data_IF_864864232548
#
_entry.id   IF_864864232548
#
_cell.length_a   1.000
_cell.length_b   1.000
_cell.length_c   1.000
_cell.angle_alpha   90.00
_cell.angle_beta   90.00
_cell.angle_gamma   90.00
#
_symmetry.space_group_name_H-M   'P 1'
#
loop_
_entity.id
_entity.type
_entity.pdbx_description
1 polymer ?
#
# COMPACT_ATOMS: atom_id res chain seq x y z
N UNK A 1 -1.36 4.94 -15.71
CA UNK A 1 -2.26 3.98 -14.39
C UNK A 1 -1.88 4.51 -13.49
N UNK A 2 -2.41 4.87 -12.51
CA UNK A 2 -2.42 4.52 -11.11
C UNK A 2 -2.27 3.58 -10.28
N UNK A 3 -1.72 3.32 -8.98
CA UNK A 3 -1.87 2.41 -8.38
C UNK A 3 -1.31 2.48 -7.00
N UNK A 4 -2.51 1.59 -5.78
CA UNK A 4 -2.18 2.12 -4.60
C UNK A 4 -1.78 0.54 -3.70
N UNK A 5 -0.77 0.10 -3.46
CA UNK A 5 -0.53 -0.84 -2.86
C UNK A 5 -0.64 -0.50 -1.14
N UNK A 6 -0.90 -1.70 -0.53
CA UNK A 6 -1.04 -1.61 0.56
C UNK A 6 0.04 -1.92 1.44
N UNK A 7 1.05 -1.90 2.58
CA UNK A 7 1.75 -2.44 3.21
C UNK A 7 1.58 -4.31 3.06
N UNK A 8 0.98 -4.84 3.30
CA UNK A 8 1.79 -5.99 2.24
C UNK A 8 2.16 -6.33 1.46
N UNK A 9 1.83 -5.40 0.43
CA UNK A 9 2.45 -5.19 -0.73
C UNK A 9 4.08 -4.69 -0.87
N UNK A 10 4.30 -3.92 -0.13
CA UNK A 10 5.19 -3.92 0.12
C UNK A 10 6.54 -4.66 1.50
N UNK A 11 6.02 -5.30 1.78
CA UNK A 11 6.52 -6.16 2.95
C UNK A 11 6.49 -7.86 2.38
N UNK A 12 5.60 -8.25 1.31
CA UNK A 12 5.97 -9.71 0.59
C UNK A 12 7.10 -10.11 0.43
N UNK A 13 7.83 -9.47 -0.47
CA UNK A 13 8.90 -9.83 -1.06
C UNK A 13 10.35 -9.95 0.18
N UNK A 14 9.58 -9.47 1.33
CA UNK A 14 11.33 -9.44 2.70
C UNK A 14 10.62 -11.02 3.58
N UNK A 15 9.43 -11.60 3.24
CA UNK A 15 8.63 -12.49 4.21
C UNK A 15 9.62 -13.71 3.78
N UNK A 16 9.32 -15.10 4.35
CA UNK A 16 9.85 -16.54 4.35
C UNK A 16 9.26 -16.52 3.01
N UNK A 17 10.84 -16.97 2.44
CA UNK A 17 10.72 -17.38 0.97
C UNK A 17 10.62 -19.03 0.28
N UNK A 18 10.57 -20.06 1.61
CA UNK A 18 10.96 -21.20 1.75
C UNK A 18 9.57 -21.68 0.72
N UNK A 19 8.03 -20.88 0.74
CA UNK A 19 6.77 -21.55 -0.08
C UNK A 19 6.75 -20.86 -1.18
N UNK A 20 6.69 -22.08 -2.08
CA UNK A 20 6.52 -21.36 -3.47
C UNK A 20 5.46 -20.49 -4.26
N UNK A 21 4.19 -20.24 -2.99
CA UNK A 21 2.87 -19.21 -2.86
C UNK A 21 3.76 -17.52 -2.45
N UNK A 22 4.52 -18.14 -1.66
CA UNK A 22 5.40 -16.79 -0.91
C UNK A 22 6.47 -16.30 -2.05
N UNK A 23 6.92 -17.22 -2.91
CA UNK A 23 8.17 -16.54 -3.47
C UNK A 23 6.96 -15.98 -5.05
N UNK A 24 5.99 -16.50 -5.60
CA UNK A 24 5.64 -16.65 -6.68
C UNK A 24 4.32 -15.24 -6.15
N UNK A 25 3.96 -14.81 -5.14
CA UNK A 25 3.17 -13.59 -5.00
C UNK A 25 4.68 -12.25 -4.93
N UNK A 26 5.88 -12.75 -4.02
CA UNK A 26 7.22 -11.48 -4.34
C UNK A 26 7.20 -11.46 -5.77
N UNK A 27 7.81 -12.16 -6.68
CA UNK A 27 8.16 -12.08 -7.94
C UNK A 27 6.78 -10.69 -8.55
N UNK A 28 5.31 -10.97 -8.20
CA UNK A 28 4.98 -10.49 -8.82
C UNK A 28 4.17 -8.71 -7.98
N UNK A 29 4.90 -8.67 -6.87
CA UNK A 29 4.87 -7.31 -6.33
C UNK A 29 6.00 -7.09 -6.40
N UNK A 30 7.39 -7.26 -6.72
CA UNK A 30 8.49 -6.97 -7.11
C UNK A 30 8.23 -6.59 -8.52
N UNK A 31 7.46 -7.22 -9.81
CA UNK A 31 7.41 -7.24 -10.95
C UNK A 31 6.64 -5.31 -11.22
N UNK A 32 5.65 -5.16 -10.17
CA UNK A 32 4.74 -3.59 -10.10
C UNK A 32 5.93 -3.14 -9.56
N UNK A 33 6.29 -3.02 -8.19
CA UNK A 33 7.44 -2.14 -8.20
C UNK A 33 8.43 -1.53 -9.06
N UNK A 34 9.33 -2.49 -9.63
CA UNK A 34 9.98 -2.17 -10.69
C UNK A 34 9.18 -1.55 -11.86
N UNK A 35 7.94 -1.47 -12.40
CA UNK A 35 7.44 -0.74 -12.98
C UNK A 35 7.13 0.89 -12.33
N UNK A 36 7.00 0.62 -10.98
CA UNK A 36 6.94 1.85 -10.30
C UNK A 36 8.31 2.62 -10.46
N UNK A 37 9.41 1.67 -10.30
CA UNK A 37 10.59 2.66 -10.44
C UNK A 37 10.77 2.95 -11.68
N UNK A 38 10.46 2.73 -12.64
CA UNK A 38 10.78 2.90 -14.31
C UNK A 38 9.78 4.26 -14.75
N UNK A 39 8.64 4.72 -13.69
CA UNK A 39 7.72 5.79 -14.28
C UNK A 39 6.71 4.97 -15.11
N UNK A 40 6.64 3.71 -15.52
CA UNK A 40 5.61 3.18 -16.21
C UNK A 40 4.08 2.88 -15.54
N UNK A 41 4.20 3.05 -14.19
CA UNK A 41 3.16 3.13 -13.11
C UNK A 41 3.38 3.95 -12.09
N UNK A 42 2.47 5.04 -12.82
CA UNK A 42 2.57 5.91 -11.18
C UNK A 42 1.57 5.49 -9.64
N UNK A 43 2.21 6.00 -9.06
CA UNK A 43 1.51 5.33 -7.43
C UNK A 43 1.76 6.30 -6.22
N UNK A 44 0.34 6.25 -5.16
CA UNK A 44 -0.05 6.79 -4.96
C UNK A 44 0.48 6.48 -3.17
N UNK A 45 1.12 7.05 -2.61
CA UNK A 45 1.13 6.61 -0.75
C UNK A 45 -0.22 7.71 0.20
N UNK A 46 -0.06 7.35 1.01
CA UNK A 46 -0.72 7.74 2.10
C UNK A 46 -0.18 7.99 3.41
N UNK A 47 -1.19 8.60 4.58
CA UNK A 47 -1.02 8.47 5.84
C UNK A 47 -1.01 7.65 6.22
N UNK A 48 -1.70 6.02 6.02
CA UNK A 48 -2.06 5.25 6.86
C UNK A 48 -1.63 4.55 6.08
N UNK A 49 -0.38 4.67 5.46
CA UNK A 49 1.07 3.70 5.33
C UNK A 49 1.58 3.89 6.11
N UNK A 50 2.28 5.36 6.44
CA UNK A 50 3.21 5.96 7.30
C UNK A 50 2.62 5.19 8.84
N UNK A 51 1.05 5.44 9.09
CA UNK A 51 1.07 4.84 10.40
C UNK A 51 1.31 3.61 10.69
N UNK A 52 1.43 2.34 9.67
CA UNK A 52 1.31 1.19 9.66
C UNK A 52 2.92 0.73 9.79
N UNK A 53 3.51 1.10 8.80
CA UNK A 53 5.15 1.05 8.87
C UNK A 53 5.81 1.68 10.12
N UNK A 54 5.24 2.73 10.61
CA UNK A 54 5.74 3.32 11.98
C UNK A 54 5.62 2.48 12.91
N UNK A 55 4.58 1.23 12.79
CA UNK A 55 4.19 0.27 14.32
C UNK A 55 4.70 -0.68 13.46
N UNK A 56 5.42 -1.25 12.27
CA UNK A 56 6.04 -2.41 12.03
C UNK A 56 7.17 -2.56 13.08
N UNK A 57 7.36 -4.06 13.41
CA UNK A 57 7.96 -4.74 14.39
C UNK A 57 9.54 -4.97 13.58
N UNK A 58 9.38 -4.95 12.09
CA UNK A 58 10.30 -5.24 11.29
C UNK A 58 11.04 -3.83 10.89
N UNK A 59 12.43 -3.53 11.59
CA UNK A 59 12.52 -1.80 11.34
C UNK A 59 13.67 -1.76 10.56
N UNK A 60 14.29 -2.94 10.11
CA UNK A 60 14.99 -2.68 8.80
C UNK A 60 14.15 -3.04 7.40
N UNK A 61 13.00 -3.63 7.26
CA UNK A 61 11.83 -3.39 6.34
C UNK A 61 11.30 -1.94 6.14
N UNK A 62 11.24 -1.65 7.79
CA UNK A 62 10.23 -0.04 7.37
C UNK A 62 11.43 0.73 6.85
N UNK A 63 12.45 0.73 6.91
CA UNK A 63 13.88 1.65 6.22
C UNK A 63 13.73 1.52 4.95
N UNK A 64 13.47 0.35 4.63
CA UNK A 64 13.79 -0.04 3.34
C UNK A 64 12.49 0.60 2.34
N UNK A 65 11.20 0.46 2.79
CA UNK A 65 9.44 1.04 2.59
C UNK A 65 9.52 2.10 2.30
N UNK A 66 10.21 2.84 3.58
CA UNK A 66 9.64 4.45 3.75
C UNK A 66 9.81 5.22 2.27
N UNK A 67 11.27 5.24 1.83
CA UNK A 67 11.69 6.20 0.61
C UNK A 67 10.53 5.99 -0.32
N UNK A 68 10.01 4.75 -0.64
CA UNK A 68 9.16 4.96 -1.69
C UNK A 68 7.75 6.14 -1.78
N UNK A 69 7.42 7.00 -0.38
CA UNK A 69 6.97 7.75 -0.20
C UNK A 69 7.23 9.09 -1.05
N UNK A 70 8.75 9.30 -1.41
CA UNK A 70 9.32 10.17 -1.83
C UNK A 70 9.22 10.07 -3.87
N UNK A 71 8.88 8.87 -4.35
CA UNK A 71 8.33 8.51 -5.45
C UNK A 71 6.53 8.78 -6.10
N UNK A 72 6.21 8.80 -4.91
CA UNK A 72 4.94 8.87 -5.12
C UNK A 72 4.39 9.81 -5.82
N UNK A 73 3.38 10.01 -6.69
CA UNK A 73 2.19 11.34 -7.32
C UNK A 73 1.72 12.08 -6.43
N UNK A 74 1.14 11.11 -5.53
CA UNK A 74 -0.14 11.88 -4.48
C UNK A 74 0.32 11.17 -3.48
N UNK A 75 0.49 11.55 -2.13
CA UNK A 75 0.43 11.52 -0.59
C UNK A 75 -1.16 11.92 0.05
N UNK A 76 -1.55 10.99 0.53
CA UNK A 76 -2.88 11.07 0.53
C UNK A 76 -3.43 11.37 1.87
N UNK A 77 -3.61 12.46 2.62
CA UNK A 77 -3.85 12.64 4.02
C UNK A 77 -5.22 12.00 4.44
N UNK A 78 -5.52 11.37 5.57
CA UNK A 78 -6.61 11.21 5.70
C UNK A 78 -7.50 12.19 6.43
N UNK A 79 -8.66 12.46 5.69
CA UNK A 79 -9.73 13.70 6.74
C UNK A 79 -10.95 13.11 6.53
N UNK A 80 -12.03 14.15 6.41
CA UNK A 80 -13.27 13.41 7.05
C UNK A 80 -13.77 12.86 5.73
N UNK A 81 -13.93 13.46 4.81
CA UNK A 81 -14.16 12.15 3.62
C UNK A 81 -13.89 11.32 3.66
N UNK A 82 -12.79 10.51 3.90
CA UNK A 82 -12.21 9.70 3.55
C UNK A 82 -12.57 8.35 4.92
N UNK A 83 -12.27 9.03 5.88
CA UNK A 83 -13.16 8.76 7.17
C UNK A 83 -14.46 8.66 6.86
N UNK A 84 -15.41 8.52 6.74
CA UNK A 84 -16.86 8.87 5.87
C UNK A 84 -16.25 7.58 5.19
N UNK A 85 -16.28 7.62 4.02
CA UNK A 85 -16.28 6.52 2.87
C UNK A 85 -15.59 5.15 3.54
N UNK A 86 -14.70 5.60 4.48
CA UNK A 86 -13.55 3.86 5.29
C UNK A 86 -15.05 3.50 5.87
N UNK A 87 -15.59 4.24 6.77
CA UNK A 87 -17.06 3.34 7.60
C UNK A 87 -18.01 2.85 6.91
N UNK A 88 -18.42 3.04 5.58
CA UNK A 88 -19.22 2.71 4.57
C UNK A 88 -18.39 1.27 4.29
N UNK A 89 -17.89 1.01 3.76
CA UNK A 89 -17.16 -0.04 3.57
C UNK A 89 -16.26 -0.78 4.71
N UNK A 90 -16.59 -0.49 6.40
CA UNK A 90 -16.92 -1.22 7.09
C UNK A 90 -17.90 -1.98 7.31
N UNK A 91 -19.23 -1.06 7.25
CA UNK A 91 -20.41 -1.59 7.13
C UNK A 91 -20.89 -2.68 5.94
N UNK A 92 -19.80 -2.50 5.15
CA UNK A 92 -20.02 -3.56 4.54
C UNK A 92 -19.42 -4.95 4.48
N UNK A 93 -18.04 -4.74 5.49
CA UNK A 93 -18.15 -6.18 6.32
C UNK A 93 -16.07 -5.80 5.48
N UNK A 94 -15.62 -5.13 5.80
CA UNK A 94 -13.96 -4.84 5.33
C UNK A 94 -13.76 -4.43 6.71
N UNK A 95 -12.40 -5.27 7.35
CA UNK A 95 -12.11 -4.19 8.07
C UNK A 95 -11.29 -2.90 8.46
N UNK A 96 -11.36 -2.22 9.52
CA UNK A 96 -11.09 -0.81 9.37
C UNK A 96 -9.65 -0.36 8.71
N UNK A 97 -8.49 -1.22 8.79
CA UNK A 97 -7.21 -0.63 8.12
C UNK A 97 -7.78 -0.60 6.28
N UNK A 98 -8.35 -1.96 5.91
CA UNK A 98 -8.42 -1.75 4.58
C UNK A 98 -9.37 -1.19 4.41
N UNK A 99 -10.22 -1.21 5.21
CA UNK A 99 -11.50 0.25 4.35
C UNK A 99 -10.56 1.46 4.14
N UNK A 100 -9.86 2.45 5.04
CA UNK A 100 -9.12 2.86 5.23
C UNK A 100 -8.16 2.89 3.86
N UNK A 101 -7.39 2.12 3.57
CA UNK A 101 -6.86 1.74 2.32
C UNK A 101 -7.58 1.87 0.89
N UNK A 102 -8.85 1.23 0.85
CA UNK A 102 -9.54 1.69 -0.23
C UNK A 102 -10.56 2.86 -0.01
N UNK A 103 -10.59 3.48 0.68
CA UNK A 103 -10.85 4.47 0.78
C UNK A 103 -9.59 5.69 0.11
N UNK A 104 -8.30 5.75 0.57
CA UNK A 104 -7.45 6.44 0.29
C UNK A 104 -7.04 6.42 -1.32
N UNK A 105 -7.38 4.85 -2.10
CA UNK A 105 -6.64 4.46 -2.99
C UNK A 105 -7.91 5.02 -4.39
N UNK A 106 -9.44 4.91 -3.60
CA UNK A 106 -10.81 5.67 -4.34
C UNK A 106 -10.35 7.09 -4.52
N UNK A 107 -9.74 8.08 -3.72
CA UNK A 107 -10.00 9.28 -3.42
C UNK A 107 -8.93 9.92 -4.30
N UNK A 108 -7.97 8.98 -4.84
CA UNK A 108 -6.55 9.06 -5.79
C UNK A 108 -6.70 8.88 -7.19
N UNK A 109 -7.73 7.84 -7.18
CA UNK A 109 -8.45 7.35 -8.38
C UNK A 109 -7.85 6.19 -8.59
N UNK A 110 -6.99 5.48 -8.17
CA UNK A 110 -6.54 4.36 -8.37
C UNK A 110 -6.50 3.44 -8.41
N UNK A 111 -5.87 2.05 -8.92
CA UNK A 111 -6.55 0.37 -8.90
C UNK A 111 -5.83 -0.20 -7.53
N UNK A 112 -6.40 -0.43 -6.61
CA UNK A 112 -6.00 -1.12 -5.31
C UNK A 112 -5.53 -2.38 -5.45
N UNK A 113 -4.24 -2.64 -4.66
CA UNK A 113 -4.02 -4.08 -4.63
C UNK A 113 -3.36 -4.36 -3.15
#
# INVERSE_FOLDING_TARGET
MRVYLDNCCYNRPFDDQSQIRVVLESLAKLNIQQQMRDGVLEYVWSSVLDFEISRSRFIDRALQIMPWANGAVVNVAINDVIRCRAKEFESAGLKPMDALHIACAESAGCLYD
#
